data_IF_844317278192
#
_entry.id   IF_844317278192
#
_cell.length_a   1.000
_cell.length_b   1.000
_cell.length_c   1.000
_cell.angle_alpha   90.00
_cell.angle_beta   90.00
_cell.angle_gamma   90.00
#
_symmetry.space_group_name_H-M   'P 1'
#
loop_
_entity.id
_entity.type
_entity.pdbx_description
1 polymer ?
#
# COMPACT_ATOMS: atom_id res chain seq x y z
N UNK A 1 -49.61 4.72 7.64
CA UNK A 1 -48.50 5.38 7.95
C UNK A 1 -47.93 4.89 6.62
N UNK A 2 -46.51 6.01 6.61
CA UNK A 2 -45.93 6.74 5.25
C UNK A 2 -44.74 6.13 5.45
N UNK A 3 -44.01 5.41 4.79
CA UNK A 3 -42.55 4.63 4.35
C UNK A 3 -42.37 6.06 4.44
N UNK A 4 -41.01 6.11 5.03
CA UNK A 4 -40.02 7.48 5.03
C UNK A 4 -38.49 6.66 4.32
N UNK A 5 -38.63 6.84 3.17
CA UNK A 5 -37.60 6.32 1.81
C UNK A 5 -36.20 7.10 2.94
N UNK A 6 -35.44 6.25 3.07
CA UNK A 6 -34.30 6.71 3.51
C UNK A 6 -33.43 6.84 2.41
N UNK A 7 -33.08 7.85 1.84
CA UNK A 7 -32.37 8.17 0.52
C UNK A 7 -30.86 7.62 0.76
N UNK A 8 -30.70 6.57 0.70
CA UNK A 8 -29.33 6.19 0.70
C UNK A 8 -27.89 7.45 -0.04
N UNK A 9 -27.61 7.62 1.17
CA UNK A 9 -26.31 8.66 1.09
C UNK A 9 -25.22 7.83 0.13
N UNK A 10 -24.82 8.30 -1.24
CA UNK A 10 -24.34 7.91 -1.87
C UNK A 10 -22.81 7.68 -1.23
N UNK A 11 -22.63 6.05 -1.61
CA UNK A 11 -21.29 5.58 -0.63
C UNK A 11 -19.78 6.30 -1.84
N UNK A 12 -19.48 7.36 -1.19
CA UNK A 12 -18.47 7.98 -1.49
C UNK A 12 -17.28 7.23 -2.27
N UNK A 13 -16.95 6.88 -3.51
CA UNK A 13 -16.38 5.73 -4.16
C UNK A 13 -14.87 6.51 -3.59
N UNK A 14 -14.97 4.97 -2.61
CA UNK A 14 -13.22 4.76 -1.87
C UNK A 14 -12.41 4.78 -3.26
N UNK A 15 -12.17 5.89 -3.72
CA UNK A 15 -11.38 6.49 -4.22
C UNK A 15 -9.74 6.55 -3.67
N UNK A 16 -9.38 5.56 -3.28
CA UNK A 16 -7.93 4.71 -3.51
C UNK A 16 -7.01 4.29 -4.56
N UNK A 17 -6.69 5.06 -5.51
CA UNK A 17 -6.35 4.33 -6.86
C UNK A 17 -5.10 3.18 -6.37
N UNK A 18 -5.45 2.24 -5.87
CA UNK A 18 -3.93 1.30 -4.97
C UNK A 18 -4.18 0.67 -6.60
N UNK A 19 -4.57 0.32 -7.69
CA UNK A 19 -4.22 0.05 -8.64
C UNK A 19 -2.64 -0.32 -9.06
N UNK A 20 -2.34 1.53 -8.94
CA UNK A 20 -1.19 1.97 -9.55
C UNK A 20 -0.08 1.33 -8.33
N UNK A 21 -0.30 0.79 -7.18
CA UNK A 21 0.65 0.45 -6.13
C UNK A 21 0.93 -1.02 -6.56
N UNK A 22 -0.70 -1.92 -6.85
CA UNK A 22 -0.22 -3.08 -7.11
C UNK A 22 0.80 -3.33 -8.40
N UNK A 23 1.17 -2.64 -8.71
CA UNK A 23 1.71 -2.51 -10.21
C UNK A 23 3.19 -2.70 -10.12
N UNK A 24 3.54 -2.50 -8.33
CA UNK A 24 5.23 -2.53 -8.06
C UNK A 24 4.93 -3.47 -7.35
N UNK A 25 4.26 -4.87 -7.67
CA UNK A 25 4.59 -6.20 -7.41
C UNK A 25 5.65 -7.22 -8.24
N UNK A 26 6.46 -7.19 -7.66
CA UNK A 26 7.51 -7.99 -8.19
C UNK A 26 8.76 -6.88 -8.79
N UNK A 27 8.65 -5.46 -8.36
CA UNK A 27 9.66 -4.58 -8.57
C UNK A 27 10.68 -4.18 -7.62
N UNK A 28 11.99 -4.24 -7.79
CA UNK A 28 12.67 -3.54 -6.93
C UNK A 28 12.86 -2.02 -6.65
N UNK A 29 12.86 -1.92 -5.19
CA UNK A 29 12.45 -0.45 -4.60
C UNK A 29 13.42 -0.42 -3.71
N UNK A 30 13.65 1.06 -3.35
CA UNK A 30 14.42 1.78 -1.93
C UNK A 30 12.98 1.93 -1.60
N UNK A 31 12.96 1.39 -0.10
CA UNK A 31 11.96 2.07 0.71
C UNK A 31 12.15 2.83 1.81
N UNK A 32 11.54 4.19 2.00
CA UNK A 32 12.61 5.35 2.89
C UNK A 32 11.53 4.86 3.83
N UNK A 33 11.91 4.49 5.53
CA UNK A 33 11.31 4.28 6.38
C UNK A 33 11.09 5.51 7.32
N UNK A 34 10.26 5.52 8.26
CA UNK A 34 10.22 6.83 9.38
C UNK A 34 11.04 6.98 10.28
N UNK A 35 11.90 6.24 10.75
CA UNK A 35 13.30 5.76 11.55
C UNK A 35 14.08 6.38 10.74
N UNK A 36 14.32 6.68 9.41
CA UNK A 36 15.74 6.92 8.60
C UNK A 36 16.13 6.09 8.26
N UNK A 37 15.90 4.69 8.42
CA UNK A 37 16.46 3.13 7.26
C UNK A 37 15.98 3.56 6.31
N UNK A 38 16.75 2.93 5.08
CA UNK A 38 16.59 2.82 3.59
C UNK A 38 16.62 1.47 3.76
N UNK A 39 15.76 0.60 2.77
CA UNK A 39 15.25 -0.71 2.54
C UNK A 39 15.59 -0.82 0.81
N UNK A 40 16.57 -1.42 0.46
CA UNK A 40 16.58 -1.77 -0.90
C UNK A 40 15.80 -3.26 -0.67
N UNK A 41 14.88 -3.38 -2.20
CA UNK A 41 13.47 -4.21 -1.27
C UNK A 41 12.78 -5.11 -3.02
N UNK A 42 12.45 -6.18 -3.07
CA UNK A 42 11.65 -6.54 -4.02
C UNK A 42 10.19 -6.82 -3.58
N UNK A 43 9.31 -6.20 -3.51
CA UNK A 43 7.87 -6.24 -3.43
C UNK A 43 7.43 -7.49 -3.53
N UNK A 44 7.21 -8.55 -2.88
CA UNK A 44 6.15 -9.90 -2.87
C UNK A 44 4.99 -9.42 -2.85
N UNK A 45 4.23 -8.22 -1.65
CA UNK A 45 2.46 -8.54 -1.72
C UNK A 45 2.29 -7.17 -1.10
N UNK A 46 0.87 -6.74 -2.03
CA UNK A 46 0.51 -5.41 -1.41
C UNK A 46 -1.06 -5.73 -0.66
N UNK A 47 -0.72 -5.61 0.52
CA UNK A 47 -2.36 -5.38 1.39
C UNK A 47 -3.06 -3.88 1.29
N UNK A 48 -3.84 -3.52 2.07
CA UNK A 48 -4.78 -2.66 2.19
C UNK A 48 -3.24 -1.69 3.52
N UNK A 49 -2.60 -2.16 3.98
CA UNK A 49 -2.07 -1.98 5.18
C UNK A 49 -0.30 -2.55 5.24
N UNK A 50 -0.04 -2.94 4.47
CA UNK A 50 1.17 -4.24 4.60
C UNK A 50 1.41 -4.11 3.38
N UNK A 51 3.05 -4.02 3.30
CA UNK A 51 3.62 -4.30 2.11
C UNK A 51 4.61 -5.48 2.55
N UNK A 52 4.95 -6.51 1.88
CA UNK A 52 5.81 -7.88 2.02
C UNK A 52 6.52 -7.40 0.67
N UNK A 53 7.64 -7.90 1.36
CA UNK A 53 8.99 -7.43 0.62
C UNK A 53 9.96 -8.25 0.79
N UNK A 54 11.16 -8.70 -0.13
CA UNK A 54 12.22 -9.33 -0.07
C UNK A 54 13.67 -8.56 -0.19
N UNK A 55 14.29 -8.84 0.98
CA UNK A 55 15.53 -7.74 1.49
C UNK A 55 16.50 -8.76 1.93
N UNK A 56 17.42 -9.31 0.36
CA UNK A 56 18.44 -10.52 0.86
C UNK A 56 17.63 -11.44 0.86
N UNK A 57 17.88 -12.33 1.27
CA UNK A 57 17.05 -13.81 1.69
C UNK A 57 16.08 -14.00 2.86
N UNK A 58 16.26 -12.54 3.11
CA UNK A 58 14.69 -12.35 4.78
C UNK A 58 13.57 -11.62 3.54
N UNK A 59 12.43 -12.42 4.41
CA UNK A 59 10.91 -11.89 4.45
C UNK A 59 10.53 -11.13 4.99
N UNK A 60 10.42 -9.58 4.85
CA UNK A 60 9.62 -8.90 5.86
C UNK A 60 8.27 -8.51 5.18
N UNK A 61 7.82 -8.46 6.88
CA UNK A 61 6.03 -7.54 6.50
C UNK A 61 6.59 -6.14 6.79
N UNK A 62 6.00 -5.11 6.14
CA UNK A 62 6.37 -3.75 6.76
C UNK A 62 4.79 -3.17 6.91
N UNK A 63 4.57 -2.74 7.62
CA UNK A 63 3.52 -1.85 7.57
C UNK A 63 3.62 -0.03 7.32
N UNK A 64 2.57 0.17 6.23
CA UNK A 64 2.35 1.05 5.26
C UNK A 64 2.66 2.72 6.43
N UNK A 65 2.05 2.55 7.81
CA UNK A 65 2.57 3.41 8.63
C UNK A 65 3.57 3.96 8.75
N UNK A 66 4.61 3.29 8.80
CA UNK A 66 6.15 3.01 8.94
C UNK A 66 7.30 3.61 7.88
N UNK A 67 6.41 4.10 6.68
CA UNK A 67 6.62 4.09 5.10
C UNK A 67 6.74 5.65 4.64
N UNK A 68 7.75 6.44 4.76
CA UNK A 68 7.77 7.93 4.38
C UNK A 68 7.42 7.82 2.95
N UNK A 69 7.84 7.47 2.06
CA UNK A 69 7.45 7.15 0.23
C UNK A 69 8.40 5.63 -0.32
N UNK A 70 8.09 5.78 -1.47
CA UNK A 70 9.07 4.27 -1.74
C UNK A 70 9.69 4.67 -3.32
N UNK A 71 10.96 4.77 -3.86
CA UNK A 71 11.51 5.27 -4.78
C UNK A 71 11.54 4.04 -5.96
N UNK A 72 11.21 4.03 -7.11
CA UNK A 72 10.81 2.83 -8.06
C UNK A 72 11.61 3.52 -9.38
N UNK A 73 12.21 3.10 -9.64
CA UNK A 73 12.40 2.85 -11.62
C UNK A 73 11.46 2.41 -12.42
N UNK A 74 11.05 2.93 -13.24
CA UNK A 74 10.00 2.39 -14.49
C UNK A 74 10.95 0.95 -14.96
#
# INVERSE_FOLDING_TARGET
MQKKQEQRRPKRPQQQNFEYVRRLNGKKVKIFLRNGEVLDAEITGISNYEIVVKVGERNLLIYKHAVDYIEFSE
#
